data_IF_770741936616
#
_entry.id   IF_770741936616
#
_cell.length_a   1.000
_cell.length_b   1.000
_cell.length_c   1.000
_cell.angle_alpha   90.00
_cell.angle_beta   90.00
_cell.angle_gamma   90.00
#
_symmetry.space_group_name_H-M   'P 1'
#
loop_
_entity.id
_entity.type
_entity.pdbx_description
1 polymer ?
#
# COMPACT_ATOMS: atom_id res chain seq x y z
N UNK A 1 -14.84 8.55 -3.48
CA UNK A 1 -13.90 9.18 -3.97
C UNK A 1 -12.83 9.46 -4.23
N UNK A 2 -11.78 8.57 -5.27
CA UNK A 2 -10.60 8.68 -5.03
C UNK A 2 -10.34 9.58 -6.41
N UNK A 3 -10.47 11.28 -5.88
CA UNK A 3 -10.01 12.08 -7.20
C UNK A 3 -9.33 12.85 -7.01
N UNK A 4 -8.06 11.66 -6.71
CA UNK A 4 -6.33 12.32 -6.97
C UNK A 4 -5.13 10.46 -6.57
N UNK A 5 -5.90 9.76 -7.65
CA UNK A 5 -4.88 8.93 -8.07
C UNK A 5 -3.75 8.62 -6.88
N UNK A 6 -2.89 8.03 -7.10
CA UNK A 6 -1.46 7.78 -5.96
C UNK A 6 -1.06 9.37 -5.74
N UNK A 7 -0.69 10.29 -4.34
CA UNK A 7 -0.38 11.54 -4.52
C UNK A 7 1.24 11.14 -4.52
N UNK A 8 1.89 12.50 -5.25
CA UNK A 8 3.25 12.67 -4.63
C UNK A 8 4.05 12.34 -3.46
N UNK A 9 4.66 11.17 -3.71
CA UNK A 9 5.26 10.81 -1.91
C UNK A 9 4.40 10.00 -1.24
N UNK A 10 3.17 9.70 -1.87
CA UNK A 10 2.60 8.64 -1.12
C UNK A 10 3.50 7.21 -0.71
N UNK A 11 2.85 6.63 0.38
CA UNK A 11 3.68 5.09 0.87
C UNK A 11 2.73 4.25 1.29
N UNK A 12 2.13 3.32 0.30
CA UNK A 12 1.46 1.91 0.42
C UNK A 12 2.18 1.05 1.13
N UNK A 13 1.46 0.97 2.10
CA UNK A 13 2.67 -0.68 2.77
C UNK A 13 1.46 -1.90 2.52
N UNK A 14 1.61 -2.96 1.73
CA UNK A 14 1.12 -4.49 1.61
C UNK A 14 1.79 -5.19 2.51
N UNK A 15 0.94 -5.34 2.73
CA UNK A 15 1.35 -6.89 3.69
C UNK A 15 0.64 -8.49 2.76
N UNK A 16 2.03 -9.27 2.78
CA UNK A 16 1.35 -10.80 2.72
C UNK A 16 1.52 -11.71 3.43
N UNK A 17 1.04 -12.59 3.74
CA UNK A 17 0.79 -13.62 4.31
C UNK A 17 2.27 -14.79 4.31
N UNK A 18 2.77 -14.89 5.04
CA UNK A 18 4.23 -15.72 5.24
C UNK A 18 5.25 -15.02 5.04
N UNK A 19 6.05 -15.68 4.27
CA UNK A 19 7.57 -15.14 3.77
C UNK A 19 7.76 -14.51 2.66
N UNK A 20 8.24 -13.52 2.50
CA UNK A 20 8.10 -12.20 1.21
C UNK A 20 8.72 -13.43 0.00
N UNK A 21 9.27 -14.03 0.31
CA UNK A 21 9.17 -15.04 -0.93
C UNK A 21 8.04 -15.63 -1.59
N UNK A 22 6.97 -16.00 -0.85
CA UNK A 22 5.26 -16.32 -1.58
C UNK A 22 4.54 -15.22 -1.89
N UNK A 23 5.14 -13.97 -1.77
CA UNK A 23 4.36 -12.63 -2.36
C UNK A 23 3.69 -12.83 -3.68
N UNK A 24 2.66 -13.13 -3.94
CA UNK A 24 1.83 -13.33 -5.37
C UNK A 24 0.83 -12.05 -5.31
N UNK A 25 0.26 -12.10 -6.26
CA UNK A 25 -0.25 -11.02 -6.75
C UNK A 25 -1.86 -11.51 -6.04
N UNK A 26 -2.66 -10.65 -5.50
CA UNK A 26 -3.88 -10.73 -4.78
C UNK A 26 -3.69 -12.32 -3.76
N UNK A 27 -3.16 -11.81 -3.14
CA UNK A 27 -2.45 -11.91 -2.01
C UNK A 27 -2.33 -11.58 -0.85
N UNK A 28 -1.88 -10.40 -0.96
CA UNK A 28 -1.55 -9.11 -0.65
C UNK A 28 -2.59 -8.08 0.09
N UNK A 29 -2.54 -7.65 1.17
CA UNK A 29 -3.32 -6.55 1.42
C UNK A 29 -2.98 -5.27 1.96
N UNK A 30 -3.52 -3.81 1.54
CA UNK A 30 -3.04 -2.78 2.05
C UNK A 30 -3.31 -2.39 3.96
N UNK A 31 -2.09 -2.73 4.15
CA UNK A 31 -1.75 -2.17 5.76
C UNK A 31 -2.32 -0.83 5.95
N UNK A 32 -1.37 -0.30 5.21
CA UNK A 32 -0.93 1.41 5.58
C UNK A 32 -0.94 1.93 4.28
N UNK A 33 -1.68 3.28 4.43
CA UNK A 33 -1.52 4.50 3.35
C UNK A 33 -0.63 5.67 4.07
N UNK A 34 0.35 6.08 3.78
CA UNK A 34 0.57 7.32 4.25
C UNK A 34 0.60 8.52 3.26
N UNK A 35 0.36 9.93 3.41
CA UNK A 35 0.64 10.86 2.56
C UNK A 35 1.21 11.85 2.91
N UNK A 36 1.98 12.64 2.42
CA UNK A 36 2.69 13.79 3.37
C UNK A 36 1.55 15.36 3.59
N UNK A 37 0.22 14.72 3.00
CA UNK A 37 -0.66 15.66 3.81
C UNK A 37 -1.64 15.06 5.44
N UNK A 38 -1.05 14.43 5.37
CA UNK A 38 -1.71 13.49 6.65
C UNK A 38 -0.60 13.39 7.84
N UNK A 39 0.79 14.42 7.36
CA UNK A 39 1.71 14.29 8.43
C UNK A 39 2.11 15.64 9.01
#
# INVERSE_FOLDING_TARGET
MLNHGFPTSGLAVVRFPGSLANAAQGTGYLEAFLSPADL
#
